data_IF_233241300715
#
_entry.id   IF_233241300715
#
_cell.length_a   1.000
_cell.length_b   1.000
_cell.length_c   1.000
_cell.angle_alpha   90.00
_cell.angle_beta   90.00
_cell.angle_gamma   90.00
#
_symmetry.space_group_name_H-M   'P 1'
#
loop_
_entity.id
_entity.type
_entity.pdbx_description
1 polymer ?
#
# COMPACT_ATOMS: atom_id res chain seq x y z
N UNK A 1 12.94 -31.71 5.10
CA UNK A 1 12.53 -30.88 5.74
C UNK A 1 10.89 -30.25 5.71
N UNK A 2 10.27 -30.08 6.55
CA UNK A 2 8.89 -30.49 6.47
C UNK A 2 8.39 -28.80 5.87
N UNK A 3 7.77 -28.47 5.04
CA UNK A 3 6.89 -26.94 4.33
C UNK A 3 6.52 -26.03 5.30
N UNK A 4 6.40 -26.62 6.86
CA UNK A 4 6.03 -25.33 7.96
C UNK A 4 7.37 -25.15 8.57
N UNK A 5 8.67 -25.89 8.23
CA UNK A 5 9.94 -25.35 8.84
C UNK A 5 10.69 -24.89 7.69
N UNK A 6 10.34 -24.30 6.57
CA UNK A 6 10.92 -23.75 5.47
C UNK A 6 11.04 -22.34 6.13
N UNK A 7 10.53 -21.33 6.72
CA UNK A 7 10.63 -19.84 6.77
C UNK A 7 11.15 -20.16 8.84
N UNK A 8 11.69 -19.22 9.06
CA UNK A 8 11.95 -18.48 10.20
C UNK A 8 11.72 -17.46 10.45
N UNK A 9 10.45 -17.47 11.48
CA UNK A 9 9.72 -16.03 11.87
C UNK A 9 11.15 -15.63 12.61
N UNK A 10 11.29 -14.10 12.29
CA UNK A 10 11.48 -12.80 13.08
C UNK A 10 11.33 -12.53 14.11
N UNK A 11 11.62 -11.70 14.93
CA UNK A 11 10.75 -10.83 15.83
C UNK A 11 10.62 -9.58 15.96
N UNK A 12 10.42 -9.51 14.57
CA UNK A 12 10.90 -7.95 14.40
C UNK A 12 9.13 -7.68 13.87
N UNK A 13 8.21 -6.69 14.31
CA UNK A 13 6.94 -7.08 13.91
C UNK A 13 6.54 -5.36 13.84
N UNK A 14 5.66 -4.80 12.51
CA UNK A 14 5.38 -3.32 12.58
C UNK A 14 3.36 -3.42 12.86
N UNK A 15 3.54 -2.57 14.09
CA UNK A 15 1.96 -3.00 14.71
C UNK A 15 1.22 -1.78 14.23
N UNK A 16 0.01 -1.14 14.92
CA UNK A 16 -0.63 0.57 14.41
C UNK A 16 0.29 1.34 15.35
N UNK A 17 -0.29 2.54 15.00
CA UNK A 17 0.49 3.59 15.64
C UNK A 17 -0.81 4.66 15.82
N UNK A 18 -1.40 4.92 16.88
CA UNK A 18 -1.68 5.98 17.05
C UNK A 18 -1.74 7.51 16.99
N UNK A 19 0.00 7.54 17.36
CA UNK A 19 0.18 8.50 17.17
C UNK A 19 0.66 9.59 15.99
N UNK A 20 0.98 8.60 14.91
CA UNK A 20 0.90 9.02 13.63
C UNK A 20 0.05 9.50 12.77
N UNK A 21 -0.11 10.53 12.89
CA UNK A 21 -1.28 11.42 12.67
C UNK A 21 -0.86 12.44 10.86
N UNK A 22 -2.29 12.69 10.66
CA UNK A 22 -1.62 14.12 9.47
C UNK A 22 -3.13 14.97 9.46
N UNK A 23 -2.89 16.06 9.10
CA UNK A 23 -3.68 17.15 8.53
C UNK A 23 -4.36 16.65 7.51
N UNK A 24 -6.14 16.38 7.27
CA UNK A 24 -6.63 16.37 6.22
C UNK A 24 -7.67 17.88 5.94
N UNK A 25 -8.72 17.74 4.69
CA UNK A 25 -9.77 18.47 4.64
C UNK A 25 -10.50 17.99 5.76
N UNK A 26 -11.38 18.75 6.06
CA UNK A 26 -12.86 18.12 7.47
C UNK A 26 -14.06 19.22 6.88
N UNK A 27 -15.14 18.32 6.46
CA UNK A 27 -15.94 19.04 6.19
C UNK A 27 -17.47 18.47 6.74
N UNK A 28 -18.24 19.77 6.96
CA UNK A 28 -19.53 19.49 7.67
C UNK A 28 -20.59 20.16 6.75
N UNK A 29 -21.32 19.43 6.39
CA UNK A 29 -22.53 19.89 5.60
C UNK A 29 -23.78 19.15 6.35
N UNK A 30 -25.16 20.48 6.01
CA UNK A 30 -26.42 19.74 6.59
C UNK A 30 -26.84 18.80 6.09
N UNK A 31 -27.26 17.24 6.61
CA UNK A 31 -27.91 16.35 6.43
C UNK A 31 -28.71 16.73 5.29
N UNK A 32 -29.27 15.88 4.45
CA UNK A 32 -30.01 16.19 3.33
C UNK A 32 -31.65 17.10 3.92
N UNK A 33 -32.43 16.24 5.24
CA UNK A 33 -33.32 16.99 4.98
C UNK A 33 -33.41 18.65 6.02
N UNK A 34 -31.75 19.10 6.01
CA UNK A 34 -31.88 20.07 6.55
C UNK A 34 -30.69 21.22 5.38
N UNK A 35 -31.12 20.92 4.44
CA UNK A 35 -29.87 21.04 3.09
C UNK A 35 -30.60 22.60 2.69
N UNK A 36 -31.70 22.86 3.21
CA UNK A 36 -32.45 24.51 3.28
C UNK A 36 -32.08 25.13 3.67
N UNK A 37 -31.20 24.99 4.94
CA UNK A 37 -30.42 25.93 5.84
C UNK A 37 -28.91 26.79 5.09
N UNK A 38 -28.70 27.85 5.29
CA UNK A 38 -27.45 28.94 4.97
C UNK A 38 -26.37 27.43 5.42
N UNK A 39 -25.12 27.72 4.04
CA UNK A 39 -24.55 26.78 4.30
C UNK A 39 -23.43 27.14 4.95
N UNK A 40 -22.94 26.18 5.89
CA UNK A 40 -22.11 25.62 6.90
C UNK A 40 -20.94 26.85 7.27
N UNK A 41 -20.01 26.81 6.32
CA UNK A 41 -18.92 27.69 5.86
C UNK A 41 -18.90 28.87 5.79
N UNK A 42 -19.84 29.86 5.67
CA UNK A 42 -20.18 31.43 6.08
C UNK A 42 -20.61 31.77 7.08
N UNK A 43 -21.36 30.58 7.45
CA UNK A 43 -21.92 30.67 8.91
C UNK A 43 -21.17 30.60 10.05
N UNK A 44 -19.83 29.70 9.78
CA UNK A 44 -18.90 29.64 10.92
C UNK A 44 -17.49 30.98 10.40
N UNK A 45 -17.18 31.57 9.39
CA UNK A 45 -16.48 32.91 9.24
C UNK A 45 -17.50 34.27 10.03
N UNK A 46 -18.44 33.91 9.94
CA UNK A 46 -19.34 35.03 10.84
C UNK A 46 -19.26 35.22 12.36
N UNK A 47 -19.51 34.04 12.55
CA UNK A 47 -18.95 33.41 14.62
C UNK A 47 -17.73 34.05 14.63
N UNK A 48 -16.56 33.62 13.98
CA UNK A 48 -15.29 33.89 14.35
C UNK A 48 -15.45 35.20 14.20
N UNK A 49 -15.76 35.69 13.30
CA UNK A 49 -15.84 37.35 13.05
C UNK A 49 -16.70 38.52 14.26
N UNK A 50 -17.24 37.47 14.80
CA UNK A 50 -17.61 38.06 16.23
C UNK A 50 -17.20 37.75 17.21
N UNK A 51 -16.87 36.94 17.74
CA UNK A 51 -15.67 37.13 19.01
C UNK A 51 -14.75 38.32 19.44
N UNK A 52 -14.36 38.67 20.15
CA UNK A 52 -13.50 39.51 20.75
C UNK A 52 -11.59 39.14 19.96
N UNK A 53 -11.10 40.38 19.97
CA UNK A 53 -9.84 39.75 19.47
C UNK A 53 -8.97 38.78 20.77
N UNK A 54 -9.15 39.12 21.61
CA UNK A 54 -8.61 38.50 23.35
C UNK A 54 -8.77 36.85 22.92
N UNK A 55 -9.89 36.16 22.63
CA UNK A 55 -10.93 34.93 22.36
C UNK A 55 -10.01 34.81 21.20
N UNK A 56 -10.00 35.17 20.07
CA UNK A 56 -9.12 34.36 18.87
C UNK A 56 -7.66 34.25 19.15
N UNK A 57 -6.86 34.95 19.81
CA UNK A 57 -5.26 35.14 20.12
C UNK A 57 -5.89 33.60 21.02
N UNK A 58 -6.34 33.70 22.15
CA UNK A 58 -6.45 32.55 22.49
C UNK A 58 -6.95 31.34 22.22
N UNK A 59 -7.36 30.89 21.53
CA UNK A 59 -7.87 29.75 20.31
C UNK A 59 -6.55 29.35 19.58
N UNK A 60 -5.68 30.61 18.84
CA UNK A 60 -4.82 30.53 17.89
C UNK A 60 -3.60 30.18 18.79
N UNK A 61 -3.57 30.84 19.84
CA UNK A 61 -2.78 29.94 20.99
C UNK A 61 -2.77 28.35 21.72
N UNK A 62 -3.78 28.11 21.30
CA UNK A 62 -4.31 26.69 21.68
C UNK A 62 -3.67 25.54 20.71
N UNK A 63 -4.43 26.14 19.32
CA UNK A 63 -4.28 25.35 18.14
C UNK A 63 -2.52 25.43 18.13
N UNK A 64 -1.83 26.44 18.12
CA UNK A 64 -0.42 26.55 17.07
C UNK A 64 0.46 25.75 17.87
N UNK A 65 0.56 25.96 18.90
CA UNK A 65 1.81 25.00 20.09
C UNK A 65 1.52 23.34 19.84
N UNK A 66 0.56 22.73 20.15
CA UNK A 66 0.41 21.39 19.90
C UNK A 66 0.56 20.76 18.17
N UNK A 67 -0.61 21.54 17.63
CA UNK A 67 -0.08 21.28 16.07
C UNK A 67 1.13 21.54 15.16
N UNK A 68 2.01 22.81 15.47
CA UNK A 68 3.71 22.84 15.02
C UNK A 68 4.34 21.75 15.88
N UNK A 69 4.06 20.97 16.71
CA UNK A 69 4.84 20.05 17.19
C UNK A 69 4.34 19.00 16.86
N UNK A 70 3.17 18.63 16.13
CA UNK A 70 3.08 17.47 15.53
C UNK A 70 3.21 16.91 13.92
N UNK A 71 3.15 18.72 13.43
CA UNK A 71 3.32 18.88 11.77
C UNK A 71 4.05 19.81 11.64
N UNK A 72 4.82 19.43 10.81
CA UNK A 72 5.70 20.36 10.31
C UNK A 72 6.00 21.68 9.22
N UNK A 73 4.37 21.69 8.76
CA UNK A 73 3.94 22.56 7.86
C UNK A 73 2.26 22.84 8.05
N UNK A 74 2.04 22.43 9.59
CA UNK A 74 0.55 23.17 10.44
C UNK A 74 -0.07 24.45 9.62
N UNK A 75 0.66 25.52 9.80
CA UNK A 75 0.44 26.50 9.65
C UNK A 75 -0.24 27.02 8.00
N UNK A 76 0.83 26.24 7.10
CA UNK A 76 0.76 26.40 5.65
C UNK A 76 -0.08 25.63 4.88
N UNK A 77 -0.42 24.05 5.45
CA UNK A 77 -1.60 23.53 5.51
C UNK A 77 -2.79 24.02 5.84
N UNK A 78 -3.40 24.96 6.78
CA UNK A 78 -4.47 25.63 7.00
C UNK A 78 -4.57 26.94 6.22
N UNK A 79 -3.56 27.52 6.03
CA UNK A 79 -3.75 28.84 4.78
C UNK A 79 -4.42 27.82 3.61
N UNK A 80 -3.34 27.05 3.43
CA UNK A 80 -4.09 25.89 1.73
C UNK A 80 -5.55 25.86 1.95
N UNK A 81 -5.78 25.53 3.10
CA UNK A 81 -7.17 25.17 3.25
C UNK A 81 -8.22 26.24 3.22
N UNK A 82 -7.78 27.91 3.60
CA UNK A 82 -8.63 28.53 3.06
C UNK A 82 -8.73 28.86 1.43
N UNK A 83 -7.57 28.71 1.06
CA UNK A 83 -7.49 29.25 -0.76
C UNK A 83 -8.50 28.31 -1.58
N UNK A 84 -8.87 26.78 -0.99
CA UNK A 84 -9.01 25.88 -1.29
C UNK A 84 -10.38 25.97 -1.35
N UNK A 85 -11.00 26.46 -0.28
CA UNK A 85 -12.15 26.70 0.26
C UNK A 85 -12.75 28.21 -0.35
N UNK A 86 -11.81 29.11 -0.86
CA UNK A 86 -11.98 30.43 -0.87
C UNK A 86 -13.46 30.99 -1.29
N UNK A 87 -14.18 30.04 -2.33
CA UNK A 87 -15.08 30.30 -3.22
C UNK A 87 -16.49 30.20 -1.92
N UNK A 88 -16.34 29.14 -0.94
CA UNK A 88 -17.29 28.87 0.07
C UNK A 88 -16.97 29.16 0.99
N UNK A 89 -16.19 29.73 1.33
CA UNK A 89 -15.68 30.38 2.91
C UNK A 89 -16.90 31.98 2.89
N UNK A 90 -17.33 32.40 2.40
CA UNK A 90 -17.79 33.97 1.95
C UNK A 90 -16.72 35.09 2.14
N UNK A 91 -17.11 36.21 3.02
CA UNK A 91 -16.53 37.16 3.28
C UNK A 91 -15.39 37.27 4.01
N UNK A 92 -14.24 37.10 3.85
CA UNK A 92 -13.25 36.90 4.74
C UNK A 92 -12.24 38.59 5.07
N UNK A 93 -12.86 39.70 4.68
CA UNK A 93 -12.63 40.91 4.91
C UNK A 93 -12.57 40.89 6.21
N UNK A 94 -11.63 41.95 6.64
CA UNK A 94 -11.20 42.15 8.12
C UNK A 94 -10.68 41.11 8.50
N UNK A 95 -10.38 40.08 8.50
CA UNK A 95 -9.28 38.97 9.12
C UNK A 95 -8.41 39.58 9.30
N UNK A 96 -7.63 39.22 10.01
CA UNK A 96 -6.20 38.94 10.37
C UNK A 96 -5.66 37.53 9.93
N UNK A 97 -4.08 37.90 9.73
CA UNK A 97 -3.52 36.30 8.80
C UNK A 97 -3.37 35.57 9.89
N UNK A 98 -3.81 35.35 11.13
CA UNK A 98 -4.21 34.43 12.42
C UNK A 98 -4.95 33.94 12.50
N UNK A 99 -6.20 34.87 12.33
CA UNK A 99 -7.69 34.41 11.66
C UNK A 99 -7.73 33.70 10.60
N UNK A 100 -7.15 33.30 9.48
CA UNK A 100 -6.97 32.84 8.52
C UNK A 100 -6.93 31.64 9.45
N UNK A 101 -5.63 31.20 10.01
CA UNK A 101 -5.28 30.05 10.51
C UNK A 101 -6.53 29.32 11.37
N UNK A 102 -6.83 29.96 12.05
CA UNK A 102 -7.96 29.68 12.92
C UNK A 102 -9.22 29.18 12.11
N UNK A 103 -9.51 30.00 10.77
CA UNK A 103 -10.39 29.39 9.82
C UNK A 103 -10.04 27.97 9.06
N UNK A 104 -8.96 28.12 8.70
CA UNK A 104 -8.21 26.51 8.19
C UNK A 104 -8.29 25.61 8.94
N UNK A 105 -7.97 25.82 10.21
CA UNK A 105 -7.90 24.58 11.39
C UNK A 105 -9.47 23.84 11.52
N UNK A 106 -10.50 25.14 11.23
CA UNK A 106 -11.77 24.84 11.32
C UNK A 106 -12.16 23.36 10.76
N UNK A 107 -11.85 24.05 8.92
CA UNK A 107 -12.00 23.10 7.95
C UNK A 107 -10.64 22.04 7.70
N UNK A 108 -10.34 21.69 8.63
CA UNK A 108 -9.48 20.48 8.89
C UNK A 108 -9.50 19.65 10.27
N UNK A 109 -9.02 18.44 9.77
CA UNK A 109 -8.97 17.31 10.80
C UNK A 109 -7.77 17.00 10.96
N UNK A 110 -7.25 16.44 11.77
CA UNK A 110 -6.09 15.72 12.93
C UNK A 110 -6.54 14.15 12.34
N UNK A 111 -6.07 13.88 11.51
CA UNK A 111 -6.96 12.15 11.39
C UNK A 111 -5.04 10.98 11.32
N UNK A 112 -5.52 10.17 12.45
CA UNK A 112 -4.26 9.25 12.62
C UNK A 112 -5.05 7.81 11.59
N UNK A 113 -3.78 7.51 10.56
CA UNK A 113 -4.23 6.88 8.89
C UNK A 113 -3.68 5.19 9.50
N UNK A 114 -3.17 5.09 10.85
CA UNK A 114 -2.48 3.66 10.87
C UNK A 114 -3.11 3.00 11.88
N UNK A 115 -3.86 4.05 12.57
CA UNK A 115 -4.31 3.66 14.17
C UNK A 115 -5.00 2.24 14.52
N UNK A 116 -5.99 1.41 13.47
CA UNK A 116 -6.43 0.40 13.29
C UNK A 116 -5.60 -1.10 13.18
N UNK A 117 -5.03 -0.64 11.71
CA UNK A 117 -4.27 -1.60 11.08
C UNK A 117 -3.09 -1.10 10.03
N UNK A 118 -2.11 -1.89 10.48
CA UNK A 118 -0.65 -2.02 9.66
C UNK A 118 -0.28 -3.41 8.53
N UNK A 119 -0.98 -3.62 7.89
CA UNK A 119 -0.83 -4.55 7.09
C UNK A 119 -0.69 -4.89 5.76
N UNK A 120 -0.62 -5.74 5.00
CA UNK A 120 -0.55 -6.25 3.60
C UNK A 120 1.05 -5.67 2.93
N UNK A 121 1.98 -6.39 3.33
CA UNK A 121 3.11 -5.45 3.23
C UNK A 121 3.65 -6.16 1.45
N UNK A 122 4.30 -5.58 0.79
CA UNK A 122 5.05 -5.37 -0.10
C UNK A 122 6.18 -4.70 -0.40
N UNK A 123 6.96 -5.23 -0.90
CA UNK A 123 8.71 -4.76 -0.76
C UNK A 123 9.41 -4.76 -2.29
N UNK A 124 10.31 -3.91 -2.60
CA UNK A 124 11.07 -3.63 -3.70
C UNK A 124 12.82 -3.12 -2.78
N UNK A 125 13.99 -3.79 -3.51
CA UNK A 125 14.93 -2.87 -3.33
C UNK A 125 14.80 -0.78 -3.71
N UNK A 126 15.60 -0.78 -2.87
CA UNK A 126 15.26 1.02 -3.01
C UNK A 126 16.03 0.97 -4.26
N UNK A 127 15.58 1.93 -5.56
CA UNK A 127 16.43 1.92 -6.77
C UNK A 127 17.87 2.91 -6.51
N UNK A 128 18.59 2.39 -6.89
CA UNK A 128 20.57 3.14 -6.56
C UNK A 128 21.65 2.08 -6.92
N UNK A 129 22.75 2.24 -6.19
CA UNK A 129 23.57 1.08 -6.25
C UNK A 129 23.76 0.29 -5.81
N UNK A 130 23.36 -1.03 -6.66
CA UNK A 130 23.40 -2.47 -6.37
C UNK A 130 21.96 -2.14 -5.02
N UNK A 131 21.03 -1.79 -4.91
CA UNK A 131 20.12 -1.69 -3.39
C UNK A 131 21.01 -2.27 -2.38
N UNK A 132 22.33 -1.58 -2.55
CA UNK A 132 23.37 -1.76 -1.29
C UNK A 132 23.61 -0.68 -0.53
N UNK A 133 22.93 -0.63 0.88
CA UNK A 133 23.11 0.16 2.09
C UNK A 133 25.23 0.23 2.33
N UNK A 134 25.59 1.30 2.76
CA UNK A 134 26.85 1.53 3.00
C UNK A 134 27.73 0.35 3.42
N UNK A 135 27.16 -0.61 4.68
CA UNK A 135 27.83 -1.70 5.20
C UNK A 135 27.40 -2.79 4.50
N UNK A 136 26.92 -2.76 3.13
CA UNK A 136 26.94 -4.00 1.85
C UNK A 136 25.55 -4.96 2.37
N UNK A 137 24.53 -4.62 3.50
CA UNK A 137 23.24 -4.71 3.60
C UNK A 137 22.56 -4.67 2.50
N UNK A 138 21.16 -5.32 2.53
CA UNK A 138 20.40 -4.98 1.48
C UNK A 138 19.43 -3.97 2.25
N UNK A 139 19.00 -2.81 1.30
CA UNK A 139 18.03 -2.09 1.44
C UNK A 139 16.76 -1.29 0.81
N UNK A 140 15.46 -1.45 1.47
CA UNK A 140 14.37 -2.19 1.08
C UNK A 140 13.57 -0.70 1.00
N UNK A 141 12.45 -0.81 0.30
CA UNK A 141 10.98 0.33 0.50
C UNK A 141 10.06 -1.35 0.66
N UNK A 142 9.58 -0.62 1.90
CA UNK A 142 8.18 -1.42 2.70
C UNK A 142 6.81 -0.55 2.25
N UNK A 143 5.91 -0.65 1.22
CA UNK A 143 4.88 -0.62 1.01
C UNK A 143 3.77 -1.55 2.24
N UNK A 144 2.94 -0.10 3.26
CA UNK A 144 2.10 -1.02 4.18
C UNK A 144 0.63 -0.29 3.80
N UNK A 145 -0.27 -1.08 3.93
CA UNK A 145 -1.99 -0.58 3.89
C UNK A 145 -2.04 -0.24 5.66
N UNK A 146 -2.07 0.98 5.79
CA UNK A 146 -2.63 1.82 7.38
C UNK A 146 -4.10 2.01 6.95
N UNK A 147 -4.90 1.59 7.82
CA UNK A 147 -5.60 1.35 8.59
C UNK A 147 -6.37 2.78 9.75
N UNK A 148 -6.87 3.43 9.40
CA UNK A 148 -7.39 4.89 10.25
C UNK A 148 -8.61 4.89 10.60
N UNK A 149 -9.20 5.81 11.54
CA UNK A 149 -10.72 6.12 11.84
C UNK A 149 -11.62 5.92 10.76
N UNK A 150 -12.92 5.31 10.86
CA UNK A 150 -13.97 5.54 9.92
C UNK A 150 -13.13 4.09 8.57
N UNK A 151 -11.82 3.29 9.07
CA UNK A 151 -11.57 2.30 7.97
C UNK A 151 -11.60 2.78 6.66
N UNK A 152 -10.66 3.86 6.75
CA UNK A 152 -10.34 4.30 5.31
C UNK A 152 -8.82 3.65 5.45
N UNK A 153 -8.22 3.00 3.77
CA UNK A 153 -7.44 2.56 3.79
C UNK A 153 -6.45 3.49 2.78
N UNK A 154 -5.18 3.73 3.50
CA UNK A 154 -4.11 4.35 2.89
C UNK A 154 -3.16 3.43 2.56
N UNK A 155 -1.90 4.44 1.87
CA UNK A 155 -0.51 3.20 1.34
C UNK A 155 0.48 4.20 2.20
N UNK A 156 1.24 3.51 3.32
CA UNK A 156 2.51 4.45 4.08
C UNK A 156 3.26 3.09 3.85
N UNK A 157 4.36 3.53 3.73
CA UNK A 157 6.05 3.22 3.52
C UNK A 157 6.91 3.20 5.08
N UNK A 158 7.86 2.12 4.61
CA UNK A 158 8.77 2.35 5.77
C UNK A 158 10.17 1.83 5.03
N UNK A 159 11.10 2.23 5.66
CA UNK A 159 12.47 1.67 4.53
C UNK A 159 12.61 0.82 5.96
N UNK A 160 14.00 0.14 5.54
CA UNK A 160 14.74 -0.87 6.46
C UNK A 160 16.16 -1.82 5.77
N UNK A 161 17.05 -2.17 6.52
CA UNK A 161 17.84 -3.12 5.88
C UNK A 161 18.00 -4.13 6.20
N UNK A 162 18.43 -5.23 5.46
CA UNK A 162 18.60 -6.66 5.78
C UNK A 162 20.10 -7.59 5.42
N UNK A 163 20.41 -8.07 6.27
CA UNK A 163 22.05 -8.71 6.03
C UNK A 163 21.62 -9.99 5.04
N UNK A 164 20.57 -10.44 4.21
CA UNK A 164 20.52 -12.10 3.69
C UNK A 164 20.30 -12.74 4.91
N UNK A 165 20.42 -12.30 6.08
CA UNK A 165 19.72 -13.53 7.22
C UNK A 165 18.72 -13.23 8.41
N UNK A 166 18.61 -13.53 9.65
CA UNK A 166 17.96 -12.70 10.74
C UNK A 166 18.47 -11.72 10.84
N UNK A 167 19.32 -10.94 10.71
CA UNK A 167 19.19 -9.40 10.47
C UNK A 167 18.74 -8.26 9.62
N UNK A 168 17.07 -8.54 10.38
CA UNK A 168 16.69 -7.84 10.06
C UNK A 168 16.38 -6.46 10.77
N UNK A 169 16.54 -4.91 9.92
CA UNK A 169 16.16 -3.45 10.98
C UNK A 169 14.84 -2.94 10.01
N UNK A 170 13.88 -2.28 10.28
CA UNK A 170 13.23 -1.40 10.04
C UNK A 170 13.65 -0.20 10.26
N UNK A 171 13.98 1.06 9.93
CA UNK A 171 13.94 2.26 10.38
C UNK A 171 13.05 2.86 10.93
N UNK A 172 13.54 3.75 11.78
CA UNK A 172 11.95 4.60 12.75
C UNK A 172 11.30 5.48 11.96
N UNK A 173 10.17 5.22 11.77
CA UNK A 173 9.03 6.00 11.08
C UNK A 173 9.10 7.41 11.86
N UNK A 174 9.05 8.47 11.00
CA UNK A 174 8.86 9.84 11.11
C UNK A 174 7.50 9.83 11.96
N UNK A 175 7.08 10.74 13.08
CA UNK A 175 6.13 11.15 13.57
C UNK A 175 5.51 11.76 13.14
N UNK A 176 5.60 12.39 11.52
CA UNK A 176 5.25 13.67 10.91
C UNK A 176 4.07 12.24 9.44
N UNK A 177 2.87 12.97 9.56
CA UNK A 177 2.17 12.75 8.26
C UNK A 177 2.01 13.46 7.32
N UNK A 178 2.17 13.05 6.21
CA UNK A 178 2.03 14.32 5.02
C UNK A 178 1.35 13.32 3.97
N UNK A 179 0.14 14.06 3.14
CA UNK A 179 -0.25 13.42 1.97
C UNK A 179 0.08 14.08 0.97
N UNK A 180 0.67 13.18 -0.58
CA UNK A 180 1.10 13.97 -1.07
C UNK A 180 -0.07 15.19 -2.28
N UNK A 181 0.54 16.02 -3.04
CA UNK A 181 -0.21 16.75 -3.41
C UNK A 181 -0.25 16.98 -4.58
N UNK A 182 -1.89 17.15 -5.13
CA UNK A 182 -1.90 16.94 -6.51
C UNK A 182 -0.91 17.84 -7.53
N UNK A 183 -0.54 17.65 -8.16
CA UNK A 183 0.06 18.45 -8.98
C UNK A 183 -0.58 18.71 -10.11
N UNK A 184 -0.63 17.67 -10.81
CA UNK A 184 -1.81 17.57 -12.14
C UNK A 184 -2.82 16.58 -12.13
N UNK A 185 -3.20 16.54 -12.99
CA UNK A 185 -4.27 15.26 -13.72
C UNK A 185 -5.28 15.79 -14.69
N UNK A 186 -5.40 14.81 -15.87
CA UNK A 186 -6.19 14.66 -16.87
C UNK A 186 -6.95 13.53 -17.00
N UNK A 187 -8.35 13.50 -16.60
CA UNK A 187 -9.53 12.09 -16.61
C UNK A 187 -8.94 11.33 -15.40
N UNK A 188 -8.83 10.23 -15.05
CA UNK A 188 -9.07 9.96 -13.77
C UNK A 188 -6.79 9.17 -14.33
N UNK A 189 -6.20 10.06 -14.83
CA UNK A 189 -4.81 9.56 -14.22
C UNK A 189 -4.78 10.99 -13.47
N UNK A 190 -3.79 10.52 -12.50
CA UNK A 190 -3.31 12.11 -11.23
C UNK A 190 -1.44 11.84 -11.16
N UNK A 191 -1.54 12.99 -10.88
CA UNK A 191 0.46 13.11 -10.33
C UNK A 191 0.29 13.82 -9.40
N UNK A 192 1.07 13.20 -8.33
CA UNK A 192 1.29 13.43 -7.11
C UNK A 192 2.80 13.48 -6.68
N UNK A 193 2.50 14.74 -5.86
CA UNK A 193 4.33 15.15 -5.05
C UNK A 193 3.79 15.39 -3.56
N UNK A 194 5.51 14.94 -3.32
CA UNK A 194 5.96 14.56 -2.31
C UNK A 194 6.66 16.14 -1.29
N UNK A 195 6.78 16.72 -2.09
CA UNK A 195 8.03 17.71 -1.98
C UNK A 195 7.90 18.45 -0.15
N UNK A 196 7.21 18.10 0.32
CA UNK A 196 6.62 18.13 2.53
C UNK A 196 7.34 17.29 2.89
N UNK A 197 7.27 16.26 2.14
CA UNK A 197 7.63 14.77 2.90
C UNK A 197 9.38 14.79 3.15
N UNK A 198 10.48 14.66 3.84
CA UNK A 198 11.37 14.17 4.27
C UNK A 198 12.36 13.24 4.33
N UNK A 199 11.06 12.55 4.93
CA UNK A 199 11.45 10.91 4.89
C UNK A 199 10.03 10.23 4.32
N UNK A 200 10.73 8.80 3.65
CA UNK A 200 9.49 8.15 2.44
C UNK A 200 8.74 7.91 3.56
N UNK A 201 8.75 7.22 5.12
CA UNK A 201 7.61 7.02 6.12
C UNK A 201 6.79 8.52 6.67
N UNK A 202 6.83 9.90 6.34
CA UNK A 202 6.03 10.65 6.03
C UNK A 202 5.03 10.65 5.10
N UNK A 203 5.27 9.93 3.99
CA UNK A 203 4.39 9.83 2.78
C UNK A 203 2.91 9.27 3.29
N UNK A 204 1.57 10.00 3.16
CA UNK A 204 0.82 8.41 3.03
C UNK A 204 -0.72 9.29 1.38
N UNK A 205 -0.40 8.04 1.00
CA UNK A 205 -1.15 7.75 0.06
C UNK A 205 -2.13 7.40 0.39
N UNK A 206 -3.88 8.67 0.02
CA UNK A 206 -5.36 8.37 0.60
C UNK A 206 -5.56 8.14 -0.68
N UNK A 207 -6.84 7.86 -0.74
CA UNK A 207 -8.10 7.88 -1.77
C UNK A 207 -7.67 9.04 -2.37
N UNK A 208 -7.87 9.20 -3.83
CA UNK A 208 -7.96 10.73 -4.58
C UNK A 208 -9.04 10.25 -5.48
N UNK A 209 -9.24 9.39 -6.50
CA UNK A 209 -10.24 8.83 -6.98
C UNK A 209 -11.54 8.51 -6.60
N UNK A 210 -12.64 9.14 -6.96
CA UNK A 210 -13.85 8.03 -6.30
C UNK A 210 -14.61 6.76 -6.03
N UNK A 211 -13.33 6.48 -7.63
CA UNK A 211 -13.40 4.51 -7.10
C UNK A 211 -12.34 3.85 -6.03
N UNK A 212 -11.67 5.17 -5.61
CA UNK A 212 -10.75 4.68 -4.46
C UNK A 212 -11.17 4.75 -2.94
N UNK A 213 -12.77 5.48 -2.72
CA UNK A 213 -13.57 5.69 -1.94
C UNK A 213 -13.40 5.26 -0.45
N UNK A 214 -13.74 3.88 -0.94
CA UNK A 214 -13.48 3.26 0.59
C UNK A 214 -11.91 2.31 0.49
N UNK A 215 -11.03 2.18 -0.50
CA UNK A 215 -9.45 2.50 0.00
C UNK A 215 -8.67 2.35 -1.68
N UNK A 216 -7.85 2.79 -1.14
CA UNK A 216 -6.15 2.15 -2.00
C UNK A 216 -5.90 0.87 -0.95
N UNK A 217 -6.19 -0.32 -1.81
CA UNK A 217 -6.02 -1.62 -0.95
C UNK A 217 -4.49 -2.25 -1.35
N UNK A 218 -3.82 -3.14 -1.25
CA UNK A 218 -3.09 -4.12 -1.17
C UNK A 218 -1.80 -4.06 -2.34
N UNK A 219 -1.08 -2.92 -2.31
CA UNK A 219 -0.26 -2.42 -3.32
C UNK A 219 0.96 -3.63 -3.18
N UNK A 220 0.86 -3.58 -5.30
CA UNK A 220 2.22 -4.75 -5.23
C UNK A 220 2.96 -4.36 -5.82
N UNK A 221 4.63 -3.61 -5.55
CA UNK A 221 5.09 -3.06 -5.83
C UNK A 221 6.38 -4.41 -6.31
N UNK A 222 6.96 -4.06 -7.63
CA UNK A 222 7.97 -4.51 -8.49
C UNK A 222 8.97 -3.53 -9.10
N UNK A 223 10.05 -4.15 -9.15
CA UNK A 223 11.21 -3.09 -9.73
C UNK A 223 11.08 -3.69 -11.35
N UNK A 224 10.61 -3.23 -12.33
CA UNK A 224 10.31 -3.37 -13.78
C UNK A 224 11.22 -2.83 -14.48
N UNK A 225 12.08 -3.88 -14.94
CA UNK A 225 12.90 -3.73 -16.17
C UNK A 225 12.62 -3.67 -17.86
N UNK A 226 12.64 -2.76 -18.29
CA UNK A 226 12.33 -2.13 -19.76
C UNK A 226 13.52 -2.52 -20.58
N UNK A 227 13.04 -3.02 -21.64
CA UNK A 227 14.20 -3.45 -22.86
C UNK A 227 15.01 -2.86 -23.11
N UNK A 228 15.43 -1.31 -22.57
CA UNK A 228 16.86 -0.36 -23.06
C UNK A 228 17.56 -0.43 -21.81
N UNK A 229 17.38 -1.61 -20.26
CA UNK A 229 17.66 -1.81 -19.30
C UNK A 229 17.07 -0.64 -18.22
N UNK A 230 16.27 0.12 -18.71
CA UNK A 230 16.10 1.39 -17.47
C UNK A 230 15.11 0.32 -16.56
N UNK A 231 15.10 0.95 -14.98
CA UNK A 231 14.57 0.26 -14.21
C UNK A 231 13.85 1.29 -13.61
N UNK A 232 12.55 1.09 -13.33
CA UNK A 232 11.72 1.51 -12.44
C UNK A 232 10.82 0.72 -11.35
N UNK A 233 10.05 1.37 -10.72
CA UNK A 233 9.39 1.00 -9.57
C UNK A 233 7.76 1.29 -9.82
N UNK A 234 7.38 -0.10 -9.91
CA UNK A 234 5.98 -0.05 -10.53
C UNK A 234 5.13 -0.21 -9.32
N UNK A 235 4.05 -0.22 -9.00
CA UNK A 235 2.94 -0.86 -8.19
C UNK A 235 1.41 -1.03 -9.09
N UNK A 236 0.81 -2.64 -8.50
CA UNK A 236 -0.31 -2.66 -8.67
C UNK A 236 -1.61 -2.59 -7.56
N UNK A 237 -2.19 -2.40 -7.82
CA UNK A 237 -3.33 -2.06 -6.44
C UNK A 237 -5.15 -2.29 -6.97
N UNK A 238 -5.69 -2.40 -5.47
CA UNK A 238 -7.10 -2.76 -5.79
C UNK A 238 -7.99 -0.98 -5.32
N UNK A 239 -8.18 -0.47 -6.10
CA UNK A 239 -9.08 0.69 -5.91
C UNK A 239 -10.67 0.33 -5.77
N UNK A 240 -11.29 0.80 -4.26
CA UNK A 240 -12.33 0.35 -4.14
C UNK A 240 -13.84 0.99 -3.62
N UNK A 241 -14.72 1.37 -3.93
CA UNK A 241 -15.38 2.17 -3.84
C UNK A 241 -16.39 2.01 -2.86
N UNK A 242 -16.66 1.01 -2.41
CA UNK A 242 -17.85 -0.39 -1.62
C UNK A 242 -18.39 -0.98 -2.53
N UNK A 243 -18.78 -1.13 -3.47
CA UNK A 243 -19.47 -1.87 -4.30
C UNK A 243 -18.41 -2.21 -5.44
N UNK A 244 -17.74 -1.92 -6.31
CA UNK A 244 -17.13 -2.54 -7.40
C UNK A 244 -15.18 -2.19 -7.25
N UNK A 245 -14.85 -2.88 -7.56
CA UNK A 245 -12.89 -3.16 -7.63
C UNK A 245 -12.65 -3.32 -8.82
N UNK A 246 -11.59 -2.49 -8.73
CA UNK A 246 -10.89 -1.80 -10.07
C UNK A 246 -9.00 -1.93 -9.78
N UNK A 247 -8.42 -2.49 -10.93
CA UNK A 247 -7.34 -2.53 -10.52
C UNK A 247 -6.64 -1.47 -11.51
N UNK A 248 -5.61 -0.92 -10.78
CA UNK A 248 -5.16 0.66 -10.93
C UNK A 248 -3.42 0.32 -10.83
N UNK A 249 -2.96 1.23 -11.13
CA UNK A 249 -0.98 1.27 -11.25
C UNK A 249 -0.75 2.71 -10.57
N UNK A 250 0.29 2.26 -9.60
CA UNK A 250 0.95 3.31 -9.28
C UNK A 250 2.38 3.20 -9.77
N UNK A 251 2.74 4.74 -10.62
CA UNK A 251 4.37 4.66 -11.17
C UNK A 251 5.29 6.13 -10.70
N UNK A 252 6.63 5.94 -10.64
CA UNK A 252 7.10 7.15 -10.77
C UNK A 252 7.72 6.65 -9.04
N UNK A 253 7.45 5.47 -8.48
CA UNK A 253 7.55 5.52 -6.76
C UNK A 253 9.09 5.94 -6.70
N UNK A 254 9.73 6.88 -6.82
CA UNK A 254 11.07 7.85 -6.51
C UNK A 254 10.69 8.19 -5.17
N UNK A 255 10.04 7.67 -4.52
CA UNK A 255 9.67 8.44 -3.25
C UNK A 255 9.18 9.63 -2.93
N UNK A 256 9.43 10.55 -4.27
CA UNK A 256 8.75 11.98 -4.24
C UNK A 256 7.60 12.38 -4.76
N UNK A 257 7.60 11.29 -6.31
CA UNK A 257 6.58 11.43 -7.11
C UNK A 257 5.62 10.53 -7.01
N UNK A 258 4.29 10.17 -7.45
CA UNK A 258 3.05 9.19 -7.76
C UNK A 258 2.62 9.31 -9.15
N UNK A 259 2.57 8.82 -9.65
CA UNK A 259 1.43 8.41 -10.52
C UNK A 259 0.38 7.56 -10.24
N UNK A 260 -0.84 8.08 -10.72
CA UNK A 260 -1.54 7.16 -10.44
C UNK A 260 -2.71 6.81 -11.45
N UNK A 261 -3.05 5.58 -11.80
CA UNK A 261 -3.55 5.39 -13.34
C UNK A 261 -4.83 4.08 -12.99
N UNK A 262 -5.98 4.46 -13.80
CA UNK A 262 -6.35 3.15 -13.91
C UNK A 262 -6.30 2.37 -15.12
N UNK A 263 -6.19 1.00 -14.79
CA UNK A 263 -6.27 -0.03 -15.94
C UNK A 263 -7.44 -0.41 -16.70
N UNK A 264 -7.09 -0.46 -18.05
CA UNK A 264 -8.92 -0.81 -18.80
C UNK A 264 -8.54 -2.19 -19.52
N UNK A 265 -10.21 -2.39 -20.02
CA UNK A 265 -10.12 -3.67 -20.81
C UNK A 265 -10.63 -4.61 -19.87
N UNK A 266 -10.99 -5.91 -20.05
CA UNK A 266 -12.09 -6.74 -19.48
C UNK A 266 -11.50 -7.29 -18.76
N UNK A 267 -10.20 -7.50 -17.81
CA UNK A 267 -9.32 -7.97 -17.13
C UNK A 267 -9.52 -7.30 -15.83
N UNK A 268 -9.94 -5.69 -15.72
CA UNK A 268 -9.16 -5.39 -14.70
C UNK A 268 -10.51 -4.59 -13.78
N UNK A 269 -11.16 -5.45 -13.56
CA UNK A 269 -12.56 -5.23 -13.00
C UNK A 269 -12.59 -6.50 -11.60
N UNK A 270 -11.34 -7.06 -11.16
CA UNK A 270 -11.31 -7.71 -10.31
C UNK A 270 -9.89 -7.57 -9.97
N UNK A 271 -9.76 -8.12 -8.78
CA UNK A 271 -8.43 -8.23 -7.74
C UNK A 271 -7.26 -9.29 -8.13
N UNK A 272 -6.16 -8.51 -6.94
CA UNK A 272 -4.60 -9.05 -7.12
C UNK A 272 -4.25 -9.19 -8.48
N UNK A 273 -4.10 -7.88 -9.02
CA UNK A 273 -2.92 -8.04 -10.51
C UNK A 273 -1.97 -7.81 -9.77
N UNK A 274 -0.62 -8.69 -10.58
CA UNK A 274 0.42 -8.51 -10.42
C UNK A 274 1.50 -8.40 -10.96
N UNK A 275 2.34 -7.10 -11.73
CA UNK A 275 2.92 -7.46 -12.74
C UNK A 275 4.41 -8.20 -12.52
N UNK A 276 4.67 -9.08 -13.63
CA UNK A 276 6.22 -9.67 -14.03
C UNK A 276 7.05 -8.73 -13.94
N UNK A 277 8.77 -8.46 -13.61
CA UNK A 277 9.66 -7.45 -13.55
C UNK A 277 10.32 -7.42 -14.74
N UNK A 278 9.74 -7.44 -16.30
CA UNK A 278 10.08 -7.49 -17.28
C UNK A 278 8.88 -8.13 -18.44
N UNK A 279 9.45 -7.78 -19.38
CA UNK A 279 8.27 -8.48 -20.69
C UNK A 279 8.83 -9.71 -20.87
N UNK A 280 7.66 -10.59 -21.18
CA UNK A 280 8.31 -12.08 -21.45
C UNK A 280 7.69 -11.81 -23.49
N UNK A 281 8.42 -12.43 -23.75
CA UNK A 281 8.11 -12.39 -25.53
C UNK A 281 7.43 -11.21 -26.00
N UNK A 282 8.13 -10.51 -25.96
CA UNK A 282 7.98 -8.46 -25.65
C UNK A 282 6.38 -8.00 -25.32
N UNK A 283 6.03 -8.79 -24.79
CA UNK A 283 4.79 -8.81 -24.06
C UNK A 283 4.62 -8.31 -22.39
N UNK A 284 3.88 -7.64 -21.79
CA UNK A 284 3.74 -7.00 -20.48
C UNK A 284 3.16 -8.28 -20.29
N UNK A 285 3.11 -8.66 -18.81
CA UNK A 285 2.63 -10.13 -18.28
C UNK A 285 2.39 -10.00 -17.15
N UNK A 286 0.86 -10.17 -16.13
CA UNK A 286 0.78 -10.11 -15.14
C UNK A 286 -0.44 -11.15 -14.89
N UNK A 287 0.49 -11.63 -13.34
CA UNK A 287 -0.74 -12.46 -12.42
C UNK A 287 -2.31 -11.65 -12.13
N UNK A 288 -3.42 -12.51 -12.25
CA UNK A 288 -4.37 -12.12 -11.29
C UNK A 288 -5.20 -12.97 -10.74
N UNK A 289 -6.36 -12.63 -10.23
CA UNK A 289 -7.43 -13.79 -10.07
C UNK A 289 -9.03 -13.56 -10.70
N UNK A 290 -9.09 -13.63 -12.03
CA UNK A 290 -10.13 -13.37 -12.76
C UNK A 290 -12.22 -13.54 -12.86
N UNK A 291 -11.69 -15.11 -11.84
CA UNK A 291 -12.66 -15.84 -11.89
C UNK A 291 -13.18 -15.71 -10.07
N UNK A 292 -12.27 -15.29 -9.56
CA UNK A 292 -12.15 -15.38 -7.85
C UNK A 292 -11.71 -16.57 -7.60
N UNK A 293 -11.40 -17.31 -8.26
CA UNK A 293 -10.99 -18.97 -7.60
C UNK A 293 -9.71 -18.86 -8.19
N UNK A 294 -9.22 -18.92 -8.91
CA UNK A 294 -7.95 -19.50 -9.70
C UNK A 294 -6.52 -18.07 -10.10
N UNK A 295 -5.13 -18.53 -9.92
CA UNK A 295 -4.49 -17.94 -10.36
C UNK A 295 -4.59 -17.71 -12.34
N UNK A 296 -4.54 -16.57 -12.82
CA UNK A 296 -4.80 -16.62 -14.29
C UNK A 296 -3.75 -15.80 -14.50
N UNK A 297 -2.74 -15.94 -15.75
CA UNK A 297 -1.97 -15.39 -16.70
C UNK A 297 -2.48 -14.40 -17.41
N UNK A 298 -2.15 -13.40 -17.53
CA UNK A 298 -2.59 -11.82 -18.27
C UNK A 298 -1.51 -11.56 -19.31
N UNK A 299 -1.48 -10.88 -20.66
CA UNK A 299 -0.79 -10.78 -21.72
C UNK A 299 -1.31 -9.61 -21.94
N UNK A 300 -0.50 -8.35 -22.31
CA UNK A 300 -1.14 -7.44 -23.51
C UNK A 300 0.32 -6.65 -23.82
N UNK A 301 0.49 -5.99 -25.01
CA UNK A 301 1.04 -5.17 -25.41
C UNK A 301 1.10 -4.14 -25.33
N UNK A 302 0.16 -3.49 -24.70
CA UNK A 302 -0.36 -2.13 -23.66
C UNK A 302 -0.49 -2.55 -21.98
N UNK A 303 0.62 -1.45 -21.35
CA UNK A 303 0.69 -1.71 -19.73
C UNK A 303 -0.89 -1.32 -19.00
N UNK A 304 -1.21 -0.65 -20.08
CA UNK A 304 -2.85 0.18 -19.56
C UNK A 304 -3.53 -0.53 -20.29
N UNK A 305 -3.83 -1.52 -20.62
CA UNK A 305 -4.69 -2.14 -21.14
C UNK A 305 -4.92 -3.82 -21.09
N UNK A 306 -5.61 -4.18 -20.61
CA UNK A 306 -5.30 -5.66 -20.42
C UNK A 306 -7.03 -6.60 -20.61
N UNK A 307 -7.20 -7.13 -22.11
CA UNK A 307 -8.14 -8.05 -22.69
C UNK A 307 -8.29 -9.01 -22.28
N UNK A 308 -7.20 -9.75 -22.21
CA UNK A 308 -7.50 -11.65 -21.89
C UNK A 308 -6.37 -11.91 -21.26
N UNK A 309 -6.85 -13.50 -21.08
CA UNK A 309 -6.01 -14.15 -19.68
C UNK A 309 -6.35 -15.67 -19.90
N UNK A 310 -5.82 -16.60 -19.42
CA UNK A 310 -6.21 -17.67 -18.80
C UNK A 310 -5.81 -18.09 -17.61
N UNK A 311 -6.43 -19.37 -16.64
CA UNK A 311 -6.56 -19.76 -15.50
C UNK A 311 -5.17 -20.78 -15.75
N UNK A 312 -4.20 -20.67 -14.92
CA UNK A 312 -2.99 -21.28 -14.85
C UNK A 312 -2.87 -22.19 -13.53
N UNK A 313 -3.19 -21.87 -12.60
CA UNK A 313 -3.12 -22.44 -11.23
C UNK A 313 -4.34 -22.78 -10.71
N UNK A 314 -4.74 -23.64 -10.64
CA UNK A 314 -6.39 -24.12 -9.83
C UNK A 314 -6.19 -24.61 -8.43
N UNK A 315 -7.17 -24.33 -7.68
CA UNK A 315 -6.98 -25.46 -5.98
C UNK A 315 -7.05 -26.54 -6.25
N UNK A 316 -6.13 -27.28 -5.67
CA UNK A 316 -5.52 -28.88 -5.36
C UNK A 316 -5.57 -28.98 -4.16
N UNK A 317 -5.17 -28.05 -3.18
CA UNK A 317 -4.85 -28.83 -1.70
C UNK A 317 -6.27 -28.40 -1.23
N UNK A 318 -6.26 -28.94 0.28
CA UNK A 318 -7.45 -28.49 0.78
C UNK A 318 -7.28 -27.20 1.67
N UNK A 319 -6.14 -26.67 1.77
CA UNK A 319 -5.65 -24.94 2.47
C UNK A 319 -6.05 -24.11 1.40
N UNK A 320 -6.55 -24.39 -0.06
CA UNK A 320 -6.81 -23.29 -1.11
C UNK A 320 -7.97 -23.69 -1.92
N UNK A 321 -8.70 -25.04 -1.37
CA UNK A 321 -10.45 -25.40 -1.92
C UNK A 321 -11.27 -24.12 -2.04
N UNK A 322 -11.47 -22.82 -1.28
CA UNK A 322 -12.15 -22.19 -1.67
C UNK A 322 -11.17 -20.98 -2.73
N UNK A 323 -10.36 -20.55 -2.96
CA UNK A 323 -9.41 -20.13 -3.95
C UNK A 323 -8.16 -20.25 -3.70
N UNK A 324 -7.00 -19.75 -4.27
CA UNK A 324 -5.55 -19.29 -4.76
C UNK A 324 -5.49 -17.99 -5.23
N UNK A 325 -4.86 -17.52 -5.11
CA UNK A 325 -4.15 -16.15 -5.74
C UNK A 325 -2.51 -15.99 -5.47
N UNK A 326 -2.47 -14.58 -6.21
CA UNK A 326 -0.95 -14.88 -6.26
C UNK A 326 -0.76 -13.77 -4.65
N UNK A 327 0.26 -13.64 -4.04
CA UNK A 327 0.32 -12.65 -3.07
C UNK A 327 0.79 -11.21 -3.50
N UNK A 328 2.24 -10.83 -4.37
CA UNK A 328 2.69 -10.36 -5.35
C UNK A 328 3.28 -10.52 -6.67
N UNK A 329 4.07 -9.29 -6.86
CA UNK A 329 4.88 -9.90 -8.13
C UNK A 329 5.68 -10.84 -8.24
N UNK A 330 5.54 -12.18 -9.88
CA UNK A 330 6.74 -13.28 -9.52
C UNK A 330 8.21 -12.62 -9.80
N UNK A 331 8.80 -13.56 -9.27
CA UNK A 331 10.08 -13.17 -8.88
C UNK A 331 10.92 -14.15 -9.57
N UNK A 332 11.82 -13.66 -10.78
CA UNK A 332 12.63 -14.32 -11.48
C UNK A 332 14.12 -14.53 -11.19
N UNK A 333 14.17 -15.97 -10.86
CA UNK A 333 15.04 -17.05 -10.56
C UNK A 333 15.73 -18.09 -11.51
N UNK A 334 16.60 -18.62 -11.30
CA UNK A 334 17.51 -19.43 -12.55
C UNK A 334 16.11 -20.94 -12.93
N UNK A 335 15.64 -20.90 -12.02
CA UNK A 335 14.67 -22.31 -12.34
C UNK A 335 13.38 -22.02 -13.50
N UNK A 336 12.83 -20.93 -12.90
CA UNK A 336 11.89 -20.19 -13.10
C UNK A 336 10.92 -18.85 -12.89
N UNK A 337 9.84 -18.89 -13.13
CA UNK A 337 9.35 -18.06 -11.94
C UNK A 337 8.77 -18.16 -10.53
N UNK A 338 9.76 -17.96 -9.23
CA UNK A 338 9.03 -17.83 -7.75
C UNK A 338 7.70 -16.82 -8.19
N UNK A 339 6.77 -17.69 -7.28
CA UNK A 339 5.36 -16.82 -7.46
C UNK A 339 5.12 -17.48 -5.61
N UNK A 340 4.94 -16.88 -4.64
CA UNK A 340 4.65 -16.11 -3.89
C UNK A 340 2.78 -16.37 -3.66
N UNK A 341 1.74 -17.48 -3.35
CA UNK A 341 0.22 -17.65 -3.61
C UNK A 341 -0.06 -17.46 -2.00
N UNK A 342 -1.15 -17.37 -1.93
CA UNK A 342 -2.60 -17.21 -0.85
C UNK A 342 -3.42 -18.24 -1.51
N UNK A 343 -3.53 -19.28 -0.27
CA UNK A 343 -4.63 -19.81 0.12
C UNK A 343 -5.60 -19.83 0.76
N UNK A 344 -7.35 -19.89 0.26
CA UNK A 344 -8.03 -19.81 1.23
C UNK A 344 -8.70 -21.12 2.02
N UNK A 345 -8.57 -21.86 2.85
CA UNK A 345 -9.37 -22.80 3.32
C UNK A 345 -10.36 -23.16 4.13
N UNK A 346 -10.22 -24.08 5.17
CA UNK A 346 -11.24 -24.41 6.20
C UNK A 346 -11.70 -23.07 6.89
N UNK A 347 -12.81 -22.98 7.25
CA UNK A 347 -13.07 -21.25 7.71
C UNK A 347 -12.47 -20.16 7.87
N UNK A 348 -12.69 -20.32 6.50
CA UNK A 348 -11.52 -19.09 6.06
C UNK A 348 -10.35 -18.93 6.26
N UNK A 349 -9.53 -19.65 6.20
CA UNK A 349 -8.35 -20.12 6.99
C UNK A 349 -7.50 -19.68 5.80
N UNK A 350 -6.76 -18.40 5.75
CA UNK A 350 -5.20 -17.76 4.86
C UNK A 350 -4.43 -18.07 5.30
N UNK A 351 -3.54 -19.04 4.42
CA UNK A 351 -2.41 -19.30 4.18
C UNK A 351 -1.52 -19.15 3.04
N UNK A 352 0.03 -18.66 3.36
CA UNK A 352 1.08 -18.90 2.33
C UNK A 352 1.53 -20.05 1.94
N UNK A 353 1.15 -20.05 0.49
CA UNK A 353 2.78 -20.81 0.04
C UNK A 353 3.05 -20.72 -1.62
N UNK A 354 3.72 -21.46 -2.20
CA UNK A 354 5.01 -21.06 -3.52
C UNK A 354 4.56 -21.96 -4.05
N UNK A 355 4.10 -21.44 -5.87
CA UNK A 355 4.62 -22.04 -7.04
C UNK A 355 5.73 -21.68 -7.50
N UNK A 356 6.28 -22.33 -8.43
CA UNK A 356 7.10 -22.51 -9.93
C UNK A 356 6.45 -22.24 -11.27
N UNK A 357 6.47 -21.30 -11.75
CA UNK A 357 6.67 -21.00 -13.25
C UNK A 357 7.46 -21.21 -14.25
N UNK A 358 7.28 -21.84 -15.58
CA UNK A 358 8.17 -22.02 -16.52
C UNK A 358 8.64 -20.84 -16.98
N UNK A 359 10.01 -20.30 -16.73
CA UNK A 359 10.96 -19.21 -17.41
C UNK A 359 10.34 -18.54 -19.00
N UNK A 360 10.10 -19.46 -19.92
CA UNK A 360 10.20 -18.99 -21.38
C UNK A 360 8.64 -19.24 -21.09
N UNK A 361 7.84 -20.09 -20.57
CA UNK A 361 6.13 -19.87 -20.85
C UNK A 361 5.67 -20.16 -19.39
N UNK A 362 5.63 -18.57 -19.06
CA UNK A 362 4.93 -18.54 -17.90
C UNK A 362 3.70 -19.37 -17.37
N UNK A 363 2.46 -19.86 -18.65
CA UNK A 363 1.47 -20.30 -18.27
C UNK A 363 1.84 -21.70 -17.84
N UNK A 364 2.87 -22.39 -17.61
CA UNK A 364 3.14 -23.68 -17.26
C UNK A 364 3.67 -24.02 -15.92
N UNK A 365 3.37 -24.45 -14.97
CA UNK A 365 2.96 -24.76 -13.74
C UNK A 365 3.93 -25.53 -13.65
N UNK A 366 5.63 -25.34 -12.84
CA UNK A 366 6.43 -26.74 -13.03
C UNK A 366 6.38 -27.14 -11.57
N UNK A 367 6.39 -26.52 -10.45
CA UNK A 367 6.12 -26.96 -9.34
C UNK A 367 5.16 -26.63 -8.30
N UNK A 368 4.53 -26.90 -6.90
CA UNK A 368 4.30 -26.06 -6.01
C UNK A 368 4.34 -27.16 -4.53
N UNK A 369 3.97 -25.76 -3.57
CA UNK A 369 3.99 -26.09 -2.42
C UNK A 369 2.47 -27.49 -1.81
N UNK A 370 2.76 -28.51 -1.57
CA UNK A 370 1.52 -28.97 -1.17
C UNK A 370 0.79 -28.83 0.15
N UNK A 371 1.15 -28.19 0.96
CA UNK A 371 1.78 -27.56 2.42
C UNK A 371 1.82 -26.40 2.39
N UNK A 372 0.94 -25.56 3.71
CA UNK A 372 1.19 -23.83 4.03
C UNK A 372 3.02 -23.73 3.86
N UNK A 373 3.52 -22.93 3.86
CA UNK A 373 4.57 -22.36 3.89
C UNK A 373 4.66 -21.48 5.64
N UNK A 374 3.24 -20.60 6.09
CA UNK A 374 2.81 -19.59 6.47
C UNK A 374 1.71 -19.57 6.62
N UNK A 375 1.33 -19.86 7.98
CA UNK A 375 -0.23 -19.98 8.40
C UNK A 375 -0.64 -19.39 9.99
N UNK A 376 -1.75 -18.82 10.28
CA UNK A 376 -1.59 -18.38 11.98
C UNK A 376 -1.53 -19.32 12.81
N UNK A 377 -0.58 -19.05 13.53
CA UNK A 377 -0.54 -19.88 14.78
C UNK A 377 -1.55 -19.56 15.78
N UNK A 378 -1.35 -20.69 17.25
CA UNK A 378 -2.97 -20.69 17.23
C UNK A 378 -3.05 -19.13 18.50
N UNK A 379 -1.93 -18.53 18.73
CA UNK A 379 -1.89 -17.35 19.43
C UNK A 379 -1.63 -15.67 18.19
N UNK A 380 -1.77 -16.61 16.96
CA UNK A 380 -2.36 -15.86 15.89
C UNK A 380 -3.42 -15.62 15.11
N UNK A 381 -4.80 -16.16 15.99
CA UNK A 381 -6.20 -16.61 15.47
C UNK A 381 -6.54 -15.16 15.51
N UNK A 382 -6.40 -14.22 16.52
CA UNK A 382 -7.08 -13.20 16.99
C UNK A 382 -6.77 -11.81 15.58
N UNK A 383 -7.16 -10.80 15.95
CA UNK A 383 -7.46 -9.76 14.77
C UNK A 383 -8.80 -9.19 14.48
N UNK A 384 -8.64 -8.41 13.40
CA UNK A 384 -9.66 -8.00 12.66
C UNK A 384 -10.43 -8.60 11.51
N UNK A 385 -9.71 -9.67 10.89
CA UNK A 385 -10.39 -10.91 10.40
C UNK A 385 -9.16 -12.18 11.12
N UNK A 386 -9.89 -12.92 11.86
CA UNK A 386 -9.39 -14.22 12.85
C UNK A 386 -8.64 -15.44 11.30
N UNK A 387 -7.08 -15.83 11.42
CA UNK A 387 -7.20 -16.97 10.57
C UNK A 387 -6.51 -16.53 9.40
N UNK A 388 -6.04 -15.02 9.58
CA UNK A 388 -5.37 -14.90 8.32
C UNK A 388 -4.16 -14.67 8.12
N UNK A 389 -3.41 -15.13 7.33
CA UNK A 389 -1.79 -14.76 6.78
C UNK A 389 -1.83 -13.94 5.42
N UNK A 390 -1.28 -13.07 4.97
CA UNK A 390 -1.56 -12.34 4.20
C UNK A 390 0.10 -11.47 3.67
N UNK A 391 0.16 -11.84 2.11
CA UNK A 391 1.71 -10.54 1.77
C UNK A 391 1.20 -10.13 0.27
N UNK A 392 1.85 -9.12 0.46
CA UNK A 392 1.76 -8.27 -1.51
C UNK A 392 2.79 -8.47 -2.03
N UNK A 393 4.24 -8.86 -1.24
CA UNK A 393 5.24 -9.53 -1.92
C UNK A 393 6.39 -9.83 -1.10
N UNK A 394 7.24 -10.52 -1.72
CA UNK A 394 8.78 -10.60 -1.10
C UNK A 394 9.51 -10.70 -2.14
N UNK A 395 11.47 -10.53 -1.31
CA UNK A 395 12.76 -10.25 -1.86
C UNK A 395 13.61 -11.30 -1.64
N UNK A 396 13.73 -11.95 -2.75
CA UNK A 396 14.88 -13.12 -2.96
C UNK A 396 16.03 -12.00 -3.37
N UNK A 397 17.41 -12.69 -2.43
CA UNK A 397 18.61 -11.55 -2.83
C UNK A 397 19.57 -13.12 -2.96
N UNK A 398 20.97 -13.21 -3.50
CA UNK A 398 21.89 -13.72 -3.25
C UNK A 398 22.63 -13.01 -2.37
N UNK A 399 23.19 -13.81 -0.89
CA UNK A 399 24.33 -13.43 -0.21
C UNK A 399 25.38 -14.58 0.24
N UNK A 400 26.27 -14.00 -0.16
CA UNK A 400 27.66 -15.04 -0.97
C UNK A 400 27.26 -15.99 -1.81
N UNK A 401 27.11 -17.68 -1.63
CA UNK A 401 26.62 -18.73 -2.09
C UNK A 401 25.45 -18.91 -2.06
N UNK A 402 24.74 -18.26 -0.86
CA UNK A 402 23.38 -18.45 -1.05
C UNK A 402 22.10 -17.66 -1.63
N UNK A 403 21.15 -18.67 -1.58
CA UNK A 403 19.99 -17.68 -2.34
C UNK A 403 19.22 -17.70 -0.81
N UNK A 404 18.49 -16.39 -0.78
CA UNK A 404 18.00 -16.41 0.58
C UNK A 404 16.32 -15.22 0.30
N UNK A 405 14.99 -15.52 1.06
CA UNK A 405 13.82 -15.42 0.77
C UNK A 405 14.44 -14.11 2.23
N UNK A 406 13.81 -12.82 1.79
CA UNK A 406 12.49 -11.69 2.99
C UNK A 406 11.15 -11.95 2.66
N UNK A 407 10.23 -12.61 3.36
CA UNK A 407 8.84 -12.67 3.36
C UNK A 407 8.07 -11.77 4.49
N UNK A 408 7.92 -10.62 4.25
CA UNK A 408 6.91 -9.90 4.95
C UNK A 408 5.43 -10.45 4.48
N UNK A 409 4.54 -10.34 6.26
CA UNK A 409 3.06 -11.03 5.81
C UNK A 409 2.75 -10.22 6.95
N UNK A 410 1.35 -9.68 6.85
CA UNK A 410 0.35 -9.20 7.61
C UNK A 410 -0.26 -10.26 8.30
N UNK A 411 -1.13 -9.91 10.08
CA UNK A 411 -1.33 -11.24 11.16
C UNK A 411 -3.06 -10.53 10.93
N UNK A 412 -3.92 -11.55 10.67
CA UNK A 412 -5.09 -10.84 11.05
C UNK A 412 -5.96 -9.84 10.38
N UNK A 413 -5.28 -8.82 9.57
CA UNK A 413 -5.47 -7.85 9.17
C UNK A 413 -5.65 -6.62 10.09
N UNK A 414 -3.99 -6.95 10.87
CA UNK A 414 -4.28 -6.07 12.27
C UNK A 414 -2.81 -5.33 12.20
N UNK A 415 -1.62 -6.09 11.53
CA UNK A 415 0.02 -5.57 12.37
C UNK A 415 0.58 -6.94 11.01
N UNK A 416 1.97 -6.08 10.65
CA UNK A 416 2.63 -7.16 9.95
C UNK A 416 3.76 -7.74 10.59
N UNK A 417 4.42 -9.29 10.08
CA UNK A 417 5.61 -9.76 10.98
C UNK A 417 6.47 -9.91 9.39
N UNK A 418 7.40 -10.53 9.86
CA UNK A 418 9.12 -10.99 8.72
C UNK A 418 8.99 -12.69 8.92
N UNK A 419 9.44 -13.31 8.15
CA UNK A 419 10.29 -14.48 7.65
C UNK A 419 11.06 -14.41 6.89
N UNK A 420 12.08 -15.39 6.99
CA UNK A 420 13.07 -15.63 6.16
C UNK A 420 13.43 -17.27 6.03
N UNK A 421 14.05 -17.73 5.02
CA UNK A 421 14.00 -18.75 4.22
C UNK A 421 15.50 -18.90 3.17
N UNK A 422 16.38 -19.95 3.34
CA UNK A 422 16.85 -20.23 2.14
C UNK A 422 16.05 -20.49 0.76
N UNK A 423 16.34 -20.48 0.39
CA UNK A 423 15.65 -20.74 -1.34
C UNK A 423 15.89 -22.03 -2.01
N UNK A 424 16.69 -22.50 -2.05
CA UNK A 424 17.22 -23.82 -2.16
C UNK A 424 16.32 -25.04 -1.48
N UNK A 425 16.10 -24.72 0.24
CA UNK A 425 15.12 -25.48 1.06
C UNK A 425 13.94 -25.34 0.50
N UNK A 426 13.22 -23.98 0.04
CA UNK A 426 12.13 -23.50 -0.68
C UNK A 426 11.14 -24.24 -1.58
N UNK A 427 12.76 -24.84 -2.45
CA UNK A 427 12.49 -25.46 -3.39
C UNK A 427 12.47 -26.74 -3.24
N UNK A 428 12.97 -27.52 -2.55
CA UNK A 428 13.03 -28.46 -2.42
C UNK A 428 12.30 -28.90 -1.66
N UNK A 429 11.33 -28.35 -0.77
CA UNK A 429 9.94 -28.77 -0.61
C UNK A 429 9.04 -28.94 -1.86
N UNK A 430 8.95 -28.12 -3.09
CA UNK A 430 8.15 -28.72 -3.56
C UNK A 430 8.05 -29.22 -4.72
N UNK A 431 6.53 -29.67 -4.70
CA UNK A 431 6.31 -31.12 -5.66
C UNK A 431 6.04 -30.45 -6.86
N UNK A 432 6.48 -31.57 -7.95
CA UNK A 432 6.90 -31.36 -9.48
C UNK A 432 5.14 -31.42 -10.08
N UNK A 433 4.72 -30.87 -10.93
CA UNK A 433 3.09 -30.89 -11.27
C UNK A 433 2.83 -31.91 -12.50
#
# INVERSE_FOLDING_TARGET
MDTSEVFTKLPVTLTPDSSRTVIRPFSFTWPERFAHNPPRPPALVRRLKALDEDVRERMQAYIAGPMRQRHRNADAIFRRRVEEMRDELGDLSGLSERDLLLVGAYFSQEYAFESAALFNPSLVLIPGEDGLAKDGQLRFLLSLRGIGEGHVSSVTFRTGTWDGGTGLTIDPASPHGIPPRIESHDGEWVRLICDDAQDVSETVIFPVLPQQRQGVEDLRLVTFTEDDGSQQVIGTYTAFDGSHVRQEILRGVDLRTFEMQPLSGAMTGYKGMALFPRRIDGRYVMLGRQDSENIWLLRSDDLDVWEEGEPIVRPCYPWEFVQIGNCGSPIEIDEGWLVFTHGVGLVRGYAIGACLLDKADPSRLLARTHAPLIFPSAEQRGGYVPNVTYSCGALVHAVGDRRRVLLPYGIGDAFTAFAVADLDDLLGVMVAV
#
